data_IF_488827175682
#
_entry.id   IF_488827175682
#
_cell.length_a   1.000
_cell.length_b   1.000
_cell.length_c   1.000
_cell.angle_alpha   90.00
_cell.angle_beta   90.00
_cell.angle_gamma   90.00
#
_symmetry.space_group_name_H-M   'P 1'
#
loop_
_entity.id
_entity.type
_entity.pdbx_description
1 polymer ?
#
# COMPACT_ATOMS: atom_id res chain seq x y z
N UNK A 1 -39.13 43.65 -4.26
CA UNK A 1 -38.64 42.56 -4.15
C UNK A 1 -37.29 42.08 -4.30
N UNK A 2 -36.80 42.55 -5.69
CA UNK A 2 -34.54 41.90 -5.97
C UNK A 2 -34.23 43.07 -4.74
N UNK A 3 -34.33 43.89 -4.02
CA UNK A 3 -33.38 44.14 -2.73
C UNK A 3 -33.54 43.02 -1.50
N UNK A 4 -34.75 42.34 -1.82
CA UNK A 4 -34.73 40.88 -0.42
C UNK A 4 -33.99 40.34 -1.04
N UNK A 5 -34.02 39.72 -2.05
CA UNK A 5 -32.83 38.47 -3.00
C UNK A 5 -31.91 38.53 -2.67
N UNK A 6 -31.73 39.84 -3.11
CA UNK A 6 -30.18 40.50 -2.65
C UNK A 6 -29.10 40.11 -1.23
N UNK A 7 -30.18 40.29 -0.39
CA UNK A 7 -29.76 40.07 1.14
C UNK A 7 -29.95 39.04 1.44
N UNK A 8 -31.12 37.49 0.87
CA UNK A 8 -31.01 36.72 1.22
C UNK A 8 -29.56 35.56 0.48
N UNK A 9 -28.73 36.60 -0.77
CA UNK A 9 -27.64 35.39 -1.01
C UNK A 9 -26.73 35.97 -0.41
N UNK A 10 -26.35 37.02 0.48
CA UNK A 10 -24.96 37.57 1.04
C UNK A 10 -25.64 36.82 2.59
N UNK A 11 -26.32 36.75 2.70
CA UNK A 11 -26.77 35.29 4.36
C UNK A 11 -26.31 34.32 3.80
N UNK A 12 -26.32 33.74 3.11
CA UNK A 12 -26.00 32.04 2.58
C UNK A 12 -24.74 32.32 2.28
N UNK A 13 -23.58 32.91 2.12
CA UNK A 13 -22.45 33.16 1.33
C UNK A 13 -21.53 33.07 2.72
N UNK A 14 -22.68 33.77 3.71
CA UNK A 14 -21.71 33.45 5.28
C UNK A 14 -21.18 32.47 6.59
N UNK A 15 -21.82 31.58 5.48
CA UNK A 15 -22.32 30.44 6.59
C UNK A 15 -21.22 29.08 5.82
N UNK A 16 -20.63 29.52 5.11
CA UNK A 16 -19.50 28.60 4.57
C UNK A 16 -17.94 28.56 5.36
N UNK A 17 -18.43 28.13 6.29
CA UNK A 17 -17.33 27.79 6.99
C UNK A 17 -16.24 26.07 6.70
N UNK A 18 -15.43 26.50 5.34
CA UNK A 18 -14.85 25.01 5.55
C UNK A 18 -13.46 25.02 6.31
N UNK A 19 -14.36 24.96 7.62
CA UNK A 19 -13.03 24.48 8.62
C UNK A 19 -11.95 23.31 8.15
N UNK A 20 -10.70 23.55 7.94
CA UNK A 20 -9.47 22.54 8.09
C UNK A 20 -9.65 21.78 9.50
N UNK A 21 -10.40 20.35 9.31
CA UNK A 21 -10.53 19.20 10.47
C UNK A 21 -8.43 19.07 10.37
N UNK A 22 -7.83 19.44 11.83
CA UNK A 22 -6.32 19.35 11.92
C UNK A 22 -7.11 18.34 12.96
N UNK A 23 -6.37 16.76 12.72
CA UNK A 23 -6.21 15.91 13.98
C UNK A 23 -4.82 15.84 14.30
N UNK A 24 -4.41 15.34 15.44
CA UNK A 24 -3.42 14.71 16.17
C UNK A 24 -2.84 13.37 15.49
N UNK A 25 -1.91 13.55 14.67
CA UNK A 25 -0.49 12.98 13.60
C UNK A 25 -0.44 11.86 14.92
N UNK A 26 -0.82 10.51 15.32
CA UNK A 26 -0.20 9.70 15.48
C UNK A 26 1.19 9.64 14.55
N UNK A 27 2.17 9.59 14.64
CA UNK A 27 3.68 9.13 14.00
C UNK A 27 3.34 7.23 14.14
N UNK A 28 3.26 7.49 12.56
CA UNK A 28 3.51 6.46 11.93
C UNK A 28 4.14 5.58 12.31
N UNK A 29 4.25 4.20 13.25
CA UNK A 29 5.14 2.76 13.51
C UNK A 29 5.62 2.34 12.05
N UNK A 30 7.06 2.12 12.41
CA UNK A 30 7.47 0.90 11.46
C UNK A 30 7.44 -0.51 11.82
N UNK A 31 6.28 -1.03 10.79
CA UNK A 31 6.76 -2.56 11.29
C UNK A 31 7.53 -3.46 10.69
N UNK A 32 7.95 -2.89 9.53
CA UNK A 32 9.04 -3.75 8.88
C UNK A 32 9.44 -3.00 7.55
N UNK A 33 10.95 -3.12 6.86
CA UNK A 33 11.47 -2.87 6.03
C UNK A 33 12.30 -4.09 5.58
N UNK A 34 12.46 -3.78 4.00
CA UNK A 34 13.19 -4.38 2.76
C UNK A 34 14.33 -3.81 2.29
N UNK A 35 15.66 -3.51 2.58
CA UNK A 35 16.74 -2.33 2.81
C UNK A 35 17.30 -3.01 2.10
N UNK A 36 18.04 -4.24 1.15
CA UNK A 36 19.15 -4.66 0.67
C UNK A 36 19.94 -3.29 0.45
N UNK A 37 21.42 -3.56 0.62
CA UNK A 37 21.97 -2.30 1.30
C UNK A 37 22.05 -1.46 1.28
N UNK A 38 21.22 -1.11 2.64
CA UNK A 38 20.89 -0.09 3.00
C UNK A 38 19.84 1.08 2.26
N UNK A 39 19.82 0.21 1.50
CA UNK A 39 18.49 1.25 0.44
C UNK A 39 17.23 1.08 0.70
N UNK A 40 16.21 2.04 0.96
CA UNK A 40 14.74 0.87 1.48
C UNK A 40 14.25 0.45 0.02
N UNK A 41 14.15 -0.44 -0.06
CA UNK A 41 12.80 -0.81 -1.32
C UNK A 41 11.79 -1.06 -1.07
N UNK A 42 11.22 -1.49 -0.13
CA UNK A 42 10.36 -2.12 0.78
C UNK A 42 9.54 -1.56 2.62
N UNK A 43 8.64 -0.93 2.70
CA UNK A 43 8.56 -0.11 4.21
C UNK A 43 7.04 -0.76 4.07
N UNK A 44 6.78 -1.07 5.28
CA UNK A 44 5.24 -1.49 5.81
C UNK A 44 5.44 -0.39 7.50
N UNK A 45 4.62 0.51 7.20
CA UNK A 45 3.91 1.27 8.17
C UNK A 45 2.56 1.28 9.03
N UNK A 46 2.38 1.39 10.35
CA UNK A 46 1.36 0.88 11.10
C UNK A 46 1.03 1.91 11.52
N UNK A 47 0.15 2.95 11.00
CA UNK A 47 -1.68 3.92 11.29
C UNK A 47 -2.16 3.13 12.04
N UNK A 48 -3.07 4.54 12.73
CA UNK A 48 -4.24 3.96 13.85
C UNK A 48 -5.72 2.98 13.25
N UNK A 49 -5.50 3.09 11.77
CA UNK A 49 -6.69 2.31 11.29
C UNK A 49 -6.35 1.36 10.08
N UNK A 50 -5.49 1.84 9.67
CA UNK A 50 -4.53 1.08 8.48
C UNK A 50 -2.80 0.98 8.52
N UNK A 51 -2.30 -0.12 7.48
CA UNK A 51 -0.99 0.00 7.24
C UNK A 51 -0.78 0.64 5.92
N UNK A 52 0.25 1.55 5.69
CA UNK A 52 1.07 2.01 4.54
C UNK A 52 1.76 0.95 4.11
N UNK A 53 1.77 0.10 3.06
CA UNK A 53 2.45 -0.41 2.09
C UNK A 53 3.70 0.64 1.14
N UNK A 54 4.79 0.81 1.50
CA UNK A 54 5.55 1.71 0.87
C UNK A 54 6.44 0.97 -0.32
N UNK A 55 6.72 0.95 -1.58
CA UNK A 55 8.15 0.86 -2.58
C UNK A 55 8.33 1.24 -3.30
N UNK A 56 9.90 0.77 -3.65
CA UNK A 56 10.28 1.23 -4.92
C UNK A 56 9.56 0.65 -6.07
N UNK A 57 9.61 1.28 -7.35
CA UNK A 57 9.07 1.02 -8.56
C UNK A 57 10.40 0.36 -9.26
N UNK A 58 10.05 -0.94 -9.46
CA UNK A 58 11.08 -1.50 -10.17
C UNK A 58 10.75 -1.20 -11.99
N UNK A 59 9.78 -0.76 -12.45
CA UNK A 59 9.66 -0.28 -13.42
C UNK A 59 10.41 1.09 -14.12
N UNK A 60 10.78 1.77 -13.08
CA UNK A 60 12.28 2.74 -13.54
C UNK A 60 13.27 2.69 -12.57
N UNK A 61 14.35 1.72 -12.95
CA UNK A 61 15.24 1.12 -12.42
C UNK A 61 16.35 2.54 -12.25
N UNK A 62 16.32 3.53 -12.93
CA UNK A 62 17.13 4.69 -13.07
C UNK A 62 17.03 5.51 -12.02
N UNK A 63 15.81 5.93 -11.43
CA UNK A 63 15.04 6.99 -10.45
C UNK A 63 14.40 6.47 -9.00
N UNK A 64 14.60 7.07 -8.32
CA UNK A 64 14.29 6.89 -6.93
C UNK A 64 12.61 7.04 -7.03
N UNK A 65 11.48 6.25 -7.53
CA UNK A 65 10.10 5.96 -7.59
C UNK A 65 9.85 5.41 -6.89
N UNK A 66 8.58 5.98 -5.55
CA UNK A 66 7.97 5.34 -4.59
C UNK A 66 6.72 5.51 -4.91
N UNK A 67 6.23 3.75 -4.92
CA UNK A 67 4.36 4.28 -4.91
C UNK A 67 3.93 3.15 -3.55
N UNK A 68 3.07 3.24 -3.15
CA UNK A 68 2.18 2.82 -1.85
C UNK A 68 1.00 2.42 -2.34
N UNK A 69 0.52 1.77 -1.47
CA UNK A 69 -1.35 1.01 -1.30
C UNK A 69 -1.55 1.12 0.63
N UNK A 70 -2.95 1.03 0.38
CA UNK A 70 -3.33 0.75 1.84
C UNK A 70 -3.56 -0.56 2.35
N UNK A 71 -3.30 -0.88 3.56
CA UNK A 71 -3.93 -2.17 3.84
C UNK A 71 -4.88 -1.91 4.86
N UNK A 72 -5.81 -2.61 5.22
CA UNK A 72 -6.95 -2.39 5.89
C UNK A 72 -6.25 -3.24 7.47
N UNK A 73 -6.55 -2.91 8.23
CA UNK A 73 -5.50 -3.37 9.99
C UNK A 73 -6.49 -5.00 9.65
N UNK A 74 -7.88 -4.86 9.26
CA UNK A 74 -8.64 -6.21 8.74
C UNK A 74 -8.24 -7.57 7.79
N UNK A 75 -7.39 -6.88 6.78
CA UNK A 75 -6.78 -7.36 5.84
C UNK A 75 -5.50 -7.83 5.66
N UNK A 76 -4.56 -6.79 7.31
CA UNK A 76 -3.13 -7.19 7.40
C UNK A 76 -3.01 -8.52 7.73
N UNK A 77 -3.46 -9.55 8.10
CA UNK A 77 -2.73 -10.51 8.78
C UNK A 77 -3.44 -11.82 7.49
N UNK A 78 -4.87 -11.57 6.74
CA UNK A 78 -4.68 -12.19 5.67
C UNK A 78 -4.19 -12.33 4.56
N UNK A 79 -3.43 -11.16 4.02
CA UNK A 79 -2.27 -10.86 3.14
C UNK A 79 -1.13 -11.00 3.48
N UNK A 80 -0.80 -11.33 4.91
CA UNK A 80 0.46 -11.76 5.25
C UNK A 80 0.62 -13.63 5.27
N UNK A 81 -0.63 -14.06 5.38
CA UNK A 81 -1.03 -15.58 4.90
C UNK A 81 -0.81 -16.06 3.60
N UNK A 82 -1.84 -15.03 2.74
CA UNK A 82 -1.84 -15.41 1.45
C UNK A 82 -0.27 -15.53 0.96
N UNK A 83 0.34 -14.31 1.27
CA UNK A 83 1.49 -14.23 0.51
C UNK A 83 2.53 -15.46 0.75
N UNK A 84 2.63 -15.84 2.42
CA UNK A 84 3.23 -16.77 2.92
C UNK A 84 2.90 -18.07 2.25
N UNK A 85 1.75 -18.64 2.28
CA UNK A 85 1.04 -19.47 1.41
C UNK A 85 1.70 -19.52 0.05
N UNK A 86 1.99 -18.75 -1.07
CA UNK A 86 2.73 -18.96 -1.93
C UNK A 86 4.16 -19.54 -2.30
N UNK A 87 4.92 -18.96 -0.74
CA UNK A 87 6.22 -20.05 -0.99
C UNK A 87 5.78 -21.32 -0.65
N UNK A 88 4.78 -21.80 0.42
CA UNK A 88 4.47 -22.81 0.24
C UNK A 88 4.56 -24.27 -0.50
N UNK A 89 3.41 -23.06 -1.34
CA UNK A 89 2.18 -24.55 -2.63
C UNK A 89 3.60 -24.13 -3.69
N UNK A 90 5.05 -23.56 -3.49
CA UNK A 90 5.86 -23.83 -4.83
C UNK A 90 5.44 -23.42 -6.37
N UNK A 91 4.24 -23.32 -6.42
CA UNK A 91 3.75 -23.34 -7.93
C UNK A 91 3.92 -21.58 -8.33
N UNK A 92 4.44 -22.00 -9.84
CA UNK A 92 5.11 -20.34 -10.17
C UNK A 92 3.44 -19.69 -11.23
N UNK A 93 3.18 -18.70 -10.93
CA UNK A 93 1.92 -18.10 -11.25
C UNK A 93 1.75 -16.69 -10.49
N UNK A 94 0.69 -15.89 -11.22
CA UNK A 94 0.30 -14.96 -10.17
C UNK A 94 -1.10 -15.31 -9.80
N UNK A 95 -1.11 -14.40 -8.99
CA UNK A 95 -2.70 -14.04 -8.15
C UNK A 95 -3.15 -12.90 -8.16
N UNK A 96 -4.48 -12.52 -8.48
CA UNK A 96 -5.02 -11.66 -8.37
C UNK A 96 -5.50 -11.28 -6.85
N UNK A 97 -5.35 -10.39 -5.62
CA UNK A 97 -5.58 -10.21 -4.75
C UNK A 97 -6.70 -8.77 -4.61
N UNK A 98 -8.21 -8.59 -4.23
CA UNK A 98 -8.86 -7.64 -3.87
C UNK A 98 -8.68 -7.16 -2.71
N UNK A 99 -8.13 -5.94 -2.34
CA UNK A 99 -8.05 -5.74 -1.18
C UNK A 99 -9.72 -4.41 -1.11
N UNK A 100 -9.63 -3.91 -0.38
CA UNK A 100 -10.81 -3.28 -0.24
C UNK A 100 -10.92 -1.78 -0.63
N UNK A 101 -9.42 -1.60 -0.60
CA UNK A 101 -8.96 -0.04 -1.28
C UNK A 101 -8.14 -0.33 -2.69
N UNK A 102 -8.12 -1.25 -2.89
CA UNK A 102 -7.03 -1.58 -4.42
C UNK A 102 -6.96 -2.75 -4.28
N UNK A 103 -6.27 -3.10 -5.91
CA UNK A 103 -6.50 -4.40 -6.14
C UNK A 103 -4.22 -4.60 -6.21
N UNK A 104 -3.67 -5.76 -5.98
CA UNK A 104 -2.78 -5.90 -5.69
C UNK A 104 -2.99 -8.03 -6.51
N UNK A 105 -1.35 -7.98 -7.32
CA UNK A 105 -1.04 -9.23 -7.85
C UNK A 105 0.30 -9.75 -7.58
N UNK A 106 0.03 -10.66 -6.67
CA UNK A 106 1.13 -11.76 -6.52
C UNK A 106 1.81 -12.61 -7.39
N UNK A 107 2.89 -12.09 -7.47
CA UNK A 107 3.59 -12.90 -8.74
C UNK A 107 4.69 -14.11 -8.15
N UNK A 108 4.68 -14.90 -8.09
CA UNK A 108 5.23 -16.44 -7.76
C UNK A 108 6.41 -16.64 -8.83
N UNK A 109 7.68 -17.17 -8.49
CA UNK A 109 8.78 -17.40 -9.40
C UNK A 109 9.69 -18.32 -8.63
N UNK A 110 10.17 -19.19 -9.28
CA UNK A 110 11.16 -20.33 -8.85
C UNK A 110 12.32 -20.40 -9.76
N UNK A 111 13.46 -19.85 -9.07
CA UNK A 111 14.88 -19.84 -9.63
C UNK A 111 15.89 -20.69 -8.55
N UNK A 112 16.55 -21.28 -9.16
CA UNK A 112 17.52 -22.34 -8.12
C UNK A 112 16.92 -23.19 -6.94
N UNK A 113 15.92 -23.80 -7.06
CA UNK A 113 14.96 -23.86 -6.12
C UNK A 113 14.77 -23.36 -5.27
N UNK A 114 14.84 -21.77 -5.15
CA UNK A 114 14.16 -20.63 -4.45
C UNK A 114 13.07 -20.08 -5.02
N UNK A 115 12.30 -19.86 -3.94
CA UNK A 115 11.12 -19.28 -4.45
C UNK A 115 10.92 -17.84 -3.85
N UNK A 116 10.74 -17.20 -5.00
CA UNK A 116 10.12 -15.45 -4.60
C UNK A 116 9.05 -14.83 -5.02
N UNK A 117 8.96 -13.87 -4.71
CA UNK A 117 7.44 -13.86 -4.61
C UNK A 117 7.91 -12.22 -5.03
N UNK A 118 6.94 -11.42 -5.95
CA UNK A 118 6.72 -9.90 -6.43
C UNK A 118 5.74 -9.55 -5.95
N UNK A 119 5.20 -8.48 -5.46
CA UNK A 119 3.98 -7.64 -5.44
C UNK A 119 3.87 -6.50 -6.76
N UNK A 120 2.63 -6.27 -7.03
CA UNK A 120 2.22 -5.41 -8.56
C UNK A 120 0.98 -4.66 -8.00
N UNK A 121 0.90 -3.45 -7.84
CA UNK A 121 -0.32 -2.83 -7.45
C UNK A 121 -0.92 -2.19 -8.76
N UNK A 122 -2.26 -2.16 -8.48
CA UNK A 122 -3.01 -1.04 -9.50
C UNK A 122 -3.90 -0.09 -8.83
N UNK A 123 -3.60 0.96 -8.12
CA UNK A 123 -4.21 2.27 -7.39
C UNK A 123 -5.31 2.11 -7.57
N UNK A 124 -6.08 2.26 -9.15
CA UNK A 124 -7.12 2.39 -10.21
C UNK A 124 -8.26 1.63 -10.25
N UNK A 125 -7.95 0.30 -9.70
CA UNK A 125 -9.08 -0.51 -10.04
C UNK A 125 -9.02 -1.02 -11.44
N UNK A 126 -8.58 -0.25 -12.33
CA UNK A 126 -8.85 -0.39 -13.61
C UNK A 126 -8.27 -1.42 -14.95
N UNK A 127 -7.21 -2.03 -13.66
CA UNK A 127 -6.77 -3.26 -14.01
C UNK A 127 -5.05 -2.72 -15.23
N UNK A 128 -4.83 -1.79 -14.49
CA UNK A 128 -3.62 -1.11 -15.13
C UNK A 128 -2.67 -1.19 -13.91
N UNK A 129 -1.25 -1.57 -14.23
CA UNK A 129 -0.26 -1.80 -12.79
C UNK A 129 0.48 -0.39 -12.67
N UNK A 130 0.18 0.11 -11.68
CA UNK A 130 0.96 1.25 -11.51
C UNK A 130 1.91 1.54 -11.30
N UNK A 131 2.79 -0.42 -10.67
CA UNK A 131 4.01 -0.46 -10.76
C UNK A 131 4.27 -1.85 -9.72
N UNK A 132 5.33 -1.83 -9.22
CA UNK A 132 6.26 -3.54 -8.92
C UNK A 132 7.23 -3.50 -8.07
N UNK A 133 6.88 -3.78 -7.00
CA UNK A 133 8.11 -4.49 -6.18
C UNK A 133 9.42 -4.77 -6.42
N UNK A 134 10.43 -4.91 -5.86
CA UNK A 134 11.78 -6.25 -6.29
C UNK A 134 10.88 -7.53 -6.14
N UNK A 135 11.46 -8.60 -6.41
CA UNK A 135 11.61 -9.57 -5.57
C UNK A 135 11.64 -10.07 -4.40
N UNK A 136 10.99 -10.70 -3.59
CA UNK A 136 11.26 -10.86 -2.31
C UNK A 136 11.37 -12.38 -1.94
N UNK A 137 12.01 -13.01 -1.05
CA UNK A 137 12.16 -13.98 0.28
C UNK A 137 11.27 -14.14 1.41
N UNK A 138 10.82 -15.38 1.06
CA UNK A 138 10.19 -15.60 2.84
C UNK A 138 10.96 -14.92 3.86
N UNK A 139 12.03 -15.15 3.99
CA UNK A 139 12.76 -14.11 4.70
C UNK A 139 12.20 -12.63 5.02
N UNK A 140 12.28 -12.37 4.16
CA UNK A 140 12.17 -10.42 3.90
C UNK A 140 11.00 -10.54 4.26
N UNK A 141 9.66 -11.11 3.47
CA UNK A 141 8.40 -11.39 3.63
C UNK A 141 8.16 -11.51 5.76
N UNK A 142 8.52 -12.32 6.68
CA UNK A 142 8.65 -12.31 7.79
C UNK A 142 9.08 -11.11 8.43
N UNK A 143 10.43 -10.30 7.84
CA UNK A 143 10.44 -9.24 8.48
C UNK A 143 9.62 -8.09 8.00
N UNK A 144 9.10 -8.10 7.01
CA UNK A 144 8.50 -7.00 6.08
C UNK A 144 7.22 -6.71 7.08
N UNK A 145 6.43 -7.91 7.41
CA UNK A 145 5.08 -7.79 8.11
C UNK A 145 5.57 -8.04 10.13
N UNK A 146 6.66 -8.15 10.48
CA UNK A 146 6.83 -8.14 12.16
C UNK A 146 6.72 -9.49 12.46
N UNK A 147 6.90 -10.37 11.77
CA UNK A 147 6.52 -11.97 12.01
C UNK A 147 8.17 -12.79 12.65
N UNK A 148 9.09 -11.51 12.62
CA UNK A 148 10.58 -12.50 12.91
C UNK A 148 10.63 -11.20 13.88
N UNK A 149 10.95 -11.53 15.16
CA UNK A 149 11.82 -10.77 16.30
C UNK A 149 13.58 -11.04 15.78
#
# INVERSE_FOLDING_TARGET
MKKFTLLLVLFVTSLASAQLKTSEVKDPVEIGKVAPMGKTQILISQYPDNYLFLYRDMDYPNIDEYKSFIILNTEFEDLYALIAKSFEDKKEGEIKVELQMNTIYIKTVKSLGIVNVQISHDVTKSGSVAGRTQFITKKQLDKLFGKKK
#
